data_IF_696363860082
#
_entry.id   IF_696363860082
#
_cell.length_a   1.000
_cell.length_b   1.000
_cell.length_c   1.000
_cell.angle_alpha   90.00
_cell.angle_beta   90.00
_cell.angle_gamma   90.00
#
_symmetry.space_group_name_H-M   'P 1'
#
loop_
_entity.id
_entity.type
_entity.pdbx_description
1 polymer ?
#
# COMPACT_ATOMS: atom_id res chain seq x y z
N UNK A 1 12.28 -5.33 5.32
CA UNK A 1 12.50 -3.98 4.74
C UNK A 1 10.99 -3.02 4.97
N UNK A 2 11.38 -1.90 4.51
CA UNK A 2 10.39 -1.03 4.87
C UNK A 2 10.24 -0.17 4.03
N UNK A 3 8.63 0.17 4.31
CA UNK A 3 8.10 1.35 3.14
C UNK A 3 7.50 2.01 3.60
N UNK A 4 6.99 3.58 3.02
CA UNK A 4 6.01 4.08 3.69
C UNK A 4 4.65 4.36 3.31
N UNK A 5 3.66 3.87 3.66
CA UNK A 5 2.35 4.35 3.28
C UNK A 5 1.80 5.34 4.07
N UNK A 6 1.09 6.24 3.16
CA UNK A 6 0.84 7.35 3.85
C UNK A 6 1.03 8.36 4.85
N UNK A 7 2.78 8.80 4.50
CA UNK A 7 3.84 9.16 5.47
C UNK A 7 3.95 8.32 6.55
N UNK A 8 3.80 7.22 7.06
CA UNK A 8 3.79 6.48 7.69
C UNK A 8 4.88 4.92 7.82
N UNK A 9 6.25 4.86 8.39
CA UNK A 9 6.88 3.82 7.70
C UNK A 9 6.26 2.38 8.76
N UNK A 10 6.31 1.72 7.61
CA UNK A 10 5.53 0.15 7.77
C UNK A 10 6.82 -0.64 7.45
N UNK A 11 7.33 -1.75 8.71
CA UNK A 11 8.03 -2.81 8.58
C UNK A 11 7.29 -4.22 8.56
N UNK A 12 8.09 -4.27 6.97
CA UNK A 12 7.68 -5.85 6.32
C UNK A 12 8.81 -6.72 6.58
N UNK A 13 8.63 -7.92 6.12
CA UNK A 13 9.22 -9.52 6.69
C UNK A 13 9.71 -9.11 4.99
N UNK A 14 10.93 -10.10 4.92
CA UNK A 14 11.56 -9.95 3.37
C UNK A 14 10.58 -11.23 2.83
N UNK A 15 10.13 -10.68 1.52
CA UNK A 15 8.96 -11.40 0.61
C UNK A 15 7.58 -11.02 0.75
N UNK A 16 7.72 -10.23 1.53
CA UNK A 16 5.97 -9.30 2.01
C UNK A 16 5.62 -8.54 0.55
N UNK A 17 4.55 -8.39 0.48
CA UNK A 17 4.02 -7.93 -0.48
C UNK A 17 3.16 -6.61 -0.15
N UNK A 18 2.87 -5.53 -0.78
CA UNK A 18 1.92 -4.69 -0.70
C UNK A 18 0.57 -4.16 0.54
N UNK A 19 -0.19 -5.87 0.04
CA UNK A 19 -0.98 -6.08 0.96
C UNK A 19 -0.71 -6.26 2.18
N UNK A 20 0.41 -6.86 2.52
CA UNK A 20 0.72 -7.22 4.14
C UNK A 20 1.58 -5.88 4.62
N UNK A 21 1.73 -5.08 3.82
CA UNK A 21 2.25 -3.38 4.38
C UNK A 21 1.07 -2.58 4.00
N UNK A 22 -0.33 -2.63 3.71
CA UNK A 22 -1.62 -2.19 4.21
C UNK A 22 -2.71 -2.92 4.96
N UNK A 23 -2.27 -4.05 5.37
CA UNK A 23 -3.32 -4.94 5.71
C UNK A 23 -2.42 -3.97 7.68
N UNK A 24 -1.08 -3.95 7.51
CA UNK A 24 -0.51 -3.36 9.46
C UNK A 24 -0.52 -2.46 9.02
N UNK A 25 -0.89 -1.35 8.44
CA UNK A 25 -0.89 0.30 8.21
C UNK A 25 -2.50 0.70 8.90
N UNK A 26 -3.81 -0.65 8.13
CA UNK A 26 -4.85 0.04 8.68
C UNK A 26 -5.47 -0.78 7.45
N UNK A 27 -6.52 -1.81 8.26
CA UNK A 27 -7.69 -2.44 7.78
C UNK A 27 -9.04 -2.20 7.22
N UNK A 28 -9.44 -0.92 7.60
CA UNK A 28 -10.23 -0.06 6.28
C UNK A 28 -9.88 0.37 5.07
N UNK A 29 -8.25 0.90 4.85
CA UNK A 29 -7.57 0.74 3.77
C UNK A 29 -7.55 -0.32 2.65
N UNK A 30 -7.56 -1.57 3.54
CA UNK A 30 -6.38 -3.09 2.97
C UNK A 30 -7.95 -3.30 2.39
N UNK A 31 -9.52 -3.11 3.06
CA UNK A 31 -10.62 -3.56 2.35
C UNK A 31 -11.24 -3.11 1.19
N UNK A 32 -10.53 -1.53 1.88
CA UNK A 32 -11.06 -0.34 0.48
C UNK A 32 -10.19 -0.82 -0.75
N UNK A 33 -9.07 -0.36 -0.65
CA UNK A 33 -8.31 -1.41 -2.04
C UNK A 33 -9.01 -2.66 -2.53
N UNK A 34 -9.22 -3.71 -1.84
CA UNK A 34 -9.88 -5.11 -2.22
C UNK A 34 -11.07 -5.17 -2.58
N UNK A 35 -12.01 -4.18 -2.01
CA UNK A 35 -13.14 -3.63 -3.01
C UNK A 35 -13.58 -3.17 -3.76
N UNK A 36 -12.09 -2.14 -3.97
CA UNK A 36 -11.95 -1.53 -5.62
C UNK A 36 -12.71 0.00 -5.40
N UNK A 37 -12.82 0.65 -4.00
CA UNK A 37 -13.13 1.83 -3.40
C UNK A 37 -11.69 2.77 -3.28
N UNK A 38 -10.49 2.15 -3.10
CA UNK A 38 -9.26 2.74 -3.21
C UNK A 38 -8.16 2.22 -3.86
N UNK A 39 -7.36 2.82 -4.34
CA UNK A 39 -6.08 2.42 -4.93
C UNK A 39 -4.86 2.97 -4.58
N UNK A 40 -3.57 2.19 -4.65
CA UNK A 40 -2.28 2.51 -4.24
C UNK A 40 -1.80 3.12 -5.33
N UNK A 41 -1.25 4.28 -4.94
CA UNK A 41 -0.08 5.05 -6.03
C UNK A 41 1.47 4.76 -5.41
N UNK A 42 2.33 4.46 -6.59
CA UNK A 42 3.65 4.19 -5.77
C UNK A 42 3.89 6.49 -5.91
N UNK A 43 5.39 6.70 -5.24
CA UNK A 43 6.17 7.72 -4.89
C UNK A 43 6.04 8.50 -5.98
N UNK A 44 5.84 7.96 -7.40
CA UNK A 44 6.11 8.80 -8.67
C UNK A 44 4.45 8.44 -9.23
N UNK A 45 3.52 8.60 -8.58
CA UNK A 45 1.87 8.55 -8.81
C UNK A 45 1.35 7.61 -9.94
N UNK A 46 2.28 6.28 -9.71
CA UNK A 46 1.69 4.86 -10.48
C UNK A 46 0.73 4.17 -9.71
N UNK A 47 -0.46 3.81 -10.94
CA UNK A 47 -0.97 2.48 -10.14
C UNK A 47 0.16 1.41 -9.83
N UNK A 48 -0.18 1.33 -8.31
CA UNK A 48 0.45 -0.24 -8.11
C UNK A 48 -0.42 -1.28 -7.66
N UNK A 49 -0.31 -2.43 -7.85
CA UNK A 49 -1.33 -3.67 -7.59
C UNK A 49 -0.72 -3.95 -6.10
N UNK A 50 -2.32 -4.19 -5.47
CA UNK A 50 -1.82 -4.98 -4.32
C UNK A 50 -1.32 -6.44 -3.50
N UNK A 51 -1.43 -6.82 -4.90
CA UNK A 51 -0.60 -8.24 -4.78
C UNK A 51 1.11 -8.13 -5.23
N UNK A 52 1.67 -7.01 -5.85
CA UNK A 52 2.52 -6.64 -6.12
C UNK A 52 3.98 -6.55 -5.27
N UNK A 53 4.83 -7.02 -5.39
CA UNK A 53 5.75 -7.18 -4.36
C UNK A 53 6.20 -5.56 -3.78
N UNK A 54 6.54 -5.88 -2.38
CA UNK A 54 6.65 -4.56 -1.60
C UNK A 54 8.12 -4.18 -2.02
N UNK A 55 8.15 -3.47 -2.51
CA UNK A 55 10.13 -2.53 -3.05
C UNK A 55 10.41 -1.81 -1.55
N UNK A 56 11.65 -2.05 -0.87
CA UNK A 56 12.35 -1.41 0.55
C UNK A 56 12.29 0.30 0.00
N UNK A 57 12.62 1.07 1.00
CA UNK A 57 12.29 2.48 0.53
C UNK A 57 11.44 3.05 -0.20
N UNK A 58 10.01 2.58 -0.55
CA UNK A 58 9.28 2.84 -1.74
C UNK A 58 8.24 3.32 -0.58
N UNK A 59 7.53 4.43 -1.17
CA UNK A 59 6.65 5.09 -0.53
C UNK A 59 5.53 5.08 -1.45
N UNK A 60 4.05 4.49 -0.29
CA UNK A 60 2.80 4.71 -1.23
C UNK A 60 1.78 5.51 -0.54
N UNK A 61 0.91 5.45 -1.72
CA UNK A 61 -0.16 6.67 -1.13
C UNK A 61 -1.70 6.05 -1.46
N UNK A 62 -2.66 5.65 -0.33
CA UNK A 62 -3.95 4.99 -0.86
C UNK A 62 -4.25 6.40 -0.95
N UNK A 63 -5.21 6.27 -2.50
CA UNK A 63 -6.19 7.38 -2.80
C UNK A 63 -7.45 6.75 -2.76
N UNK A 64 -8.01 7.34 -1.87
CA UNK A 64 -10.25 6.75 -2.21
C UNK A 64 -10.32 7.26 -3.81
N UNK A 65 -10.82 5.83 -4.37
CA UNK A 65 -11.70 6.24 -5.42
C UNK A 65 -13.09 6.88 -5.25
N UNK A 66 -13.01 7.81 -5.13
CA UNK A 66 -14.71 8.82 -4.82
C UNK A 66 -15.46 8.67 -6.16
N UNK A 67 -16.83 7.69 -5.63
CA UNK A 67 -17.71 7.22 -6.58
C UNK A 67 -18.23 8.91 -7.27
#
# INVERSE_FOLDING_TARGET
MQISINNKVIELFHGAKLKHGLLKFNEDYFRAVMDGKATLLDQYGNLVEINGAAEDGVSYTVVTVKE
#
